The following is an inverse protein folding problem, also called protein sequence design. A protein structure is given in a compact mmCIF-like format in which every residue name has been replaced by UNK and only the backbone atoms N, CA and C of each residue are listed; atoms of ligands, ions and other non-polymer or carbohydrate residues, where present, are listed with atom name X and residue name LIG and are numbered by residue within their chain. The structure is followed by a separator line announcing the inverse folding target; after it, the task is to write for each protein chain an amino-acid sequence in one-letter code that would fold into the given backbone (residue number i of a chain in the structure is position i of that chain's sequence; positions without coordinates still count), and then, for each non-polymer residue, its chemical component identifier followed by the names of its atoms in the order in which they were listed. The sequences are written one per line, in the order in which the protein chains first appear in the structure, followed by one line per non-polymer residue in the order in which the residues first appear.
data_IF_937832559342
#
_entry.id   IF_937832559342
#
_cell.length_a   1.000
_cell.length_b   1.000
_cell.length_c   1.000
_cell.angle_alpha   90.00
_cell.angle_beta   90.00
_cell.angle_gamma   90.00
#
_symmetry.space_group_name_H-M   'P 1'
#
loop_
_entity.id
_entity.type
_entity.pdbx_description
1 polymer ?
#
# COMPACT_ATOMS: atom_id res chain seq x y z
N UNK A 1 -8.91 1.59 8.49
CA UNK A 1 -8.45 2.52 8.41
C UNK A 1 -8.55 4.11 8.70
N UNK A 2 -8.35 4.98 9.16
CA UNK A 2 -9.08 6.04 9.42
C UNK A 2 -8.00 6.78 11.06
N UNK A 3 -8.51 7.95 10.28
CA UNK A 3 -7.81 9.37 11.17
C UNK A 3 -8.25 8.66 12.79
N UNK A 4 -6.87 8.82 13.68
CA UNK A 4 -7.10 8.47 14.45
C UNK A 4 -6.98 10.27 15.71
N UNK A 5 -8.16 10.69 16.12
CA UNK A 5 -7.73 12.46 16.92
C UNK A 5 -7.07 12.10 17.90
N UNK A 6 -6.31 13.50 17.47
CA UNK A 6 -5.19 13.35 18.71
C UNK A 6 -5.53 12.95 19.66
N UNK A 7 -6.48 13.29 20.74
CA UNK A 7 -7.11 13.30 22.23
C UNK A 7 -6.91 11.65 22.58
N UNK A 8 -7.09 10.70 21.31
CA UNK A 8 -7.46 9.40 21.42
C UNK A 8 -6.15 8.25 21.19
N UNK A 9 -4.95 9.42 20.63
CA UNK A 9 -3.79 8.38 20.29
C UNK A 9 -3.32 7.68 20.96
N UNK A 10 -3.14 8.32 22.48
CA UNK A 10 -2.30 8.09 23.72
C UNK A 10 -2.45 6.81 24.17
N UNK A 11 -4.47 6.79 24.13
CA UNK A 11 -4.69 5.87 24.84
C UNK A 11 -4.63 4.54 23.82
N UNK A 12 -4.71 4.38 22.39
CA UNK A 12 -4.85 3.87 21.16
C UNK A 12 -3.49 3.16 21.20
N UNK A 13 -2.10 4.05 21.15
CA UNK A 13 -0.55 3.39 21.39
C UNK A 13 -0.37 2.64 22.80
N UNK A 14 -0.80 2.97 24.10
CA UNK A 14 -0.51 2.12 25.40
C UNK A 14 -1.24 0.98 25.16
N UNK A 15 -2.70 0.96 24.61
CA UNK A 15 -3.45 -0.74 24.17
C UNK A 15 -2.86 -1.36 23.44
N UNK A 16 -2.29 -0.72 22.02
CA UNK A 16 -1.16 -1.64 20.90
C UNK A 16 -0.35 -1.90 21.32
N UNK A 17 0.68 -1.40 22.31
CA UNK A 17 1.66 -1.54 23.12
C UNK A 17 1.38 -2.94 24.25
N UNK A 18 0.59 -2.44 25.01
CA UNK A 18 0.14 -3.63 26.13
C UNK A 18 0.05 -5.07 25.46
N UNK A 19 -0.94 -4.70 24.59
CA UNK A 19 -1.95 -6.15 24.45
C UNK A 19 -1.30 -6.76 22.92
N UNK A 20 -0.74 -5.89 22.04
CA UNK A 20 0.14 -6.58 20.90
C UNK A 20 1.38 -6.39 20.89
N UNK A 21 2.15 -5.01 21.45
CA UNK A 21 3.43 -5.16 21.68
C UNK A 21 4.03 -4.72 20.34
N UNK A 22 2.76 -3.50 19.89
CA UNK A 22 2.97 -3.12 18.38
C UNK A 22 2.87 -1.15 18.88
N UNK A 23 3.36 -0.87 18.03
CA UNK A 23 3.17 1.18 18.08
C UNK A 23 2.79 1.12 16.92
N UNK A 24 1.83 2.02 16.83
CA UNK A 24 1.14 2.64 15.85
C UNK A 24 2.11 4.18 15.33
N UNK A 25 1.97 3.84 14.12
CA UNK A 25 2.02 4.98 13.08
C UNK A 25 1.07 6.28 12.89
N UNK A 26 0.60 7.01 13.41
CA UNK A 26 -0.46 7.97 12.79
C UNK A 26 -0.28 8.31 11.43
N UNK A 27 -0.43 8.92 10.84
CA UNK A 27 -0.55 9.30 8.97
C UNK A 27 -1.77 9.88 9.18
N UNK A 28 -0.87 11.31 8.41
CA UNK A 28 -2.55 11.97 7.96
C UNK A 28 -3.17 11.82 6.78
N UNK A 29 -4.43 12.22 6.83
CA UNK A 29 -5.25 11.58 5.80
C UNK A 29 -4.67 11.40 4.56
N UNK A 30 -4.49 12.56 3.91
CA UNK A 30 -3.49 13.40 2.37
C UNK A 30 -3.05 12.23 2.33
N UNK A 31 -1.83 11.86 3.31
CA UNK A 31 -0.69 10.40 2.90
C UNK A 31 -1.42 9.37 2.61
N UNK A 32 -2.54 9.12 3.61
CA UNK A 32 -2.82 7.69 3.20
C UNK A 32 -3.19 7.20 2.13
N UNK A 33 -3.98 8.50 2.04
CA UNK A 33 -4.91 8.89 0.19
C UNK A 33 -4.09 8.54 -1.11
N UNK A 34 -2.90 8.95 -0.67
CA UNK A 34 -1.79 9.40 -1.54
C UNK A 34 -1.09 8.33 -1.76
N UNK A 35 -0.25 7.70 -0.61
CA UNK A 35 0.23 6.48 -0.60
C UNK A 35 -0.27 4.79 -0.51
N UNK A 36 -1.19 4.97 0.13
CA UNK A 36 -1.90 3.59 0.52
C UNK A 36 -2.72 3.50 -1.12
N UNK A 37 -3.41 4.04 -1.55
CA UNK A 37 -4.40 3.81 -2.61
C UNK A 37 -3.78 4.32 -3.57
N UNK A 38 -2.90 5.41 -3.77
CA UNK A 38 -2.71 5.73 -5.00
C UNK A 38 -1.30 5.27 -5.31
N UNK A 39 -0.56 4.52 -4.53
CA UNK A 39 0.93 3.92 -4.65
C UNK A 39 0.99 2.77 -4.78
N UNK A 40 0.49 2.56 -3.67
CA UNK A 40 0.35 1.08 -2.90
C UNK A 40 -0.61 0.01 -3.57
N UNK A 41 -1.85 0.40 -3.37
CA UNK A 41 -2.53 -0.38 -4.37
C UNK A 41 -2.90 -0.11 -5.72
N UNK A 42 -2.41 1.09 -6.87
CA UNK A 42 -2.81 1.22 -8.03
C UNK A 42 -1.39 0.92 -8.56
N UNK A 43 -0.08 1.07 -7.88
CA UNK A 43 1.03 0.74 -8.57
C UNK A 43 1.70 -0.40 -8.21
N UNK A 44 2.23 -0.60 -7.27
CA UNK A 44 2.63 -1.91 -6.40
C UNK A 44 1.88 -3.34 -6.16
N UNK A 45 0.54 -2.96 -6.42
CA UNK A 45 0.08 -4.17 -6.19
C UNK A 45 -0.35 -4.62 -7.60
N UNK A 46 -0.79 -3.93 -8.27
CA UNK A 46 -0.66 -4.52 -9.84
C UNK A 46 0.83 -5.45 -10.12
N UNK A 47 1.59 -4.24 -9.92
CA UNK A 47 3.23 -4.81 -10.14
C UNK A 47 3.33 -6.15 -10.35
N UNK A 48 3.39 -6.40 -8.34
CA UNK A 48 3.44 -8.03 -8.50
C UNK A 48 2.37 -8.74 -8.52
N UNK A 49 1.24 -8.34 -9.10
CA UNK A 49 0.30 -9.54 -9.07
C UNK A 49 -0.58 -9.52 -10.52
N UNK A 50 0.30 -9.13 -11.45
CA UNK A 50 -0.12 -8.80 -12.88
C UNK A 50 0.61 -10.24 -13.60
N UNK A 51 -0.24 -10.71 -13.02
CA UNK A 51 0.09 -11.99 -14.37
C UNK A 51 1.09 -11.83 -15.64
N UNK A 52 2.14 -12.01 -16.11
CA UNK A 52 2.89 -12.39 -17.27
C UNK A 52 1.66 -12.72 -18.62
N UNK A 53 0.76 -13.39 -17.92
CA UNK A 53 -0.12 -13.82 -19.19
C UNK A 53 -0.64 -12.72 -20.34
N UNK A 54 -0.55 -11.41 -19.75
CA UNK A 54 -0.73 -10.84 -20.99
C UNK A 54 0.73 -10.60 -21.78
N UNK A 55 1.33 -10.61 -22.11
CA UNK A 55 2.56 -10.64 -22.73
C UNK A 55 2.15 -11.48 -23.81
N UNK A 56 2.14 -10.60 -24.88
CA UNK A 56 1.37 -11.08 -26.43
C UNK A 56 2.79 -11.06 -26.81
N UNK A 57 3.75 -12.41 -27.33
CA UNK A 57 4.52 -12.35 -28.09
C UNK A 57 4.23 -12.30 -29.10
N UNK A 58 5.06 -11.51 -30.57
CA UNK A 58 4.29 -11.06 -31.62
C UNK A 58 5.61 -11.42 -32.30
N UNK A 59 5.88 -12.39 -33.09
CA UNK A 59 7.55 -12.98 -33.91
C UNK A 59 7.51 -11.78 -34.84
N UNK A 60 6.24 -11.09 -35.47
CA UNK A 60 6.66 -9.65 -36.42
C UNK A 60 7.81 -8.71 -35.76
N UNK A 61 8.29 -8.40 -34.48
CA UNK A 61 8.85 -7.78 -33.87
C UNK A 61 10.23 -8.56 -33.24
N UNK A 62 10.47 -9.96 -33.40
CA UNK A 62 11.96 -10.45 -33.65
C UNK A 62 12.08 -10.67 -34.90
N UNK A 63 11.58 -10.85 -36.28
CA UNK A 63 11.67 -10.69 -36.73
C UNK A 63 12.88 -9.07 -37.58
N UNK A 64 12.74 -8.58 -37.21
CA UNK A 64 13.30 -7.19 -37.30
C UNK A 64 15.32 -7.18 -37.10
N UNK A 65 15.69 -8.60 -37.32
CA UNK A 65 17.04 -8.68 -36.86
C UNK A 65 18.18 -7.98 -38.17
#
# INVERSE_FOLDING_TARGET
PGVIPPEHREEVKNRLLTEYGCYPVFLEEDLVEKFYDGFSNNTLWPLFHSFPAYTRYLDSEWEGH
#
